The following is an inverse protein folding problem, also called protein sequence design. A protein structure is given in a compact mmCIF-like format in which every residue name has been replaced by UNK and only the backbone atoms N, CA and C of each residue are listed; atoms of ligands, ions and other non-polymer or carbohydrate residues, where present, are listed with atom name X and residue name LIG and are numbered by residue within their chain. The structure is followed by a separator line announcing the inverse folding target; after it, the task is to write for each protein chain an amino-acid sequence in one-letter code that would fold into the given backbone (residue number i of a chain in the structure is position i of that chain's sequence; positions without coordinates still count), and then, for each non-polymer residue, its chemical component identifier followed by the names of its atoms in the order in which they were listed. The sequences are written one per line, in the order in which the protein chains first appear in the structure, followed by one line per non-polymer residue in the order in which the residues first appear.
data_IF_965388315595
#
_entry.id   IF_965388315595
#
_cell.length_a   1.000
_cell.length_b   1.000
_cell.length_c   1.000
_cell.angle_alpha   90.00
_cell.angle_beta   90.00
_cell.angle_gamma   90.00
#
_symmetry.space_group_name_H-M   'P 1'
#
loop_
_entity.id
_entity.type
_entity.pdbx_description
1 polymer ?
#
# COMPACT_ATOMS: atom_id res chain seq x y z
N UNK A 1 -3.80 -15.58 16.06
CA UNK A 1 -3.73 -16.44 14.44
C UNK A 1 -2.45 -15.85 13.91
N UNK A 2 -1.90 -15.96 12.33
CA UNK A 2 -0.56 -15.72 11.86
C UNK A 2 -1.62 -15.20 10.69
N UNK A 3 -0.87 -13.87 10.03
CA UNK A 3 -0.98 -13.61 8.46
C UNK A 3 -0.70 -14.70 7.26
N UNK A 4 -1.62 -15.02 6.41
CA UNK A 4 -0.79 -15.75 5.24
C UNK A 4 -1.26 -15.49 4.19
N UNK A 5 -1.67 -14.28 4.10
CA UNK A 5 -2.01 -13.43 2.56
C UNK A 5 -1.65 -12.10 3.01
N UNK A 6 -0.86 -11.47 2.42
CA UNK A 6 -0.25 -10.09 2.44
C UNK A 6 -0.26 -9.05 1.04
N UNK A 7 -0.97 -8.14 1.19
CA UNK A 7 -1.09 -6.54 0.53
C UNK A 7 0.34 -5.61 0.77
N UNK A 8 1.46 -5.79 0.69
CA UNK A 8 2.92 -5.45 1.14
C UNK A 8 2.57 -3.58 0.13
N UNK A 9 2.10 -3.49 -0.86
CA UNK A 9 1.75 -2.55 -1.91
C UNK A 9 1.51 -2.35 -2.94
N UNK A 10 1.61 -1.28 -3.90
CA UNK A 10 1.84 -0.02 -3.42
C UNK A 10 1.50 0.85 -3.31
N UNK A 11 1.82 1.75 -2.23
CA UNK A 11 0.90 2.98 -1.41
C UNK A 11 0.68 3.96 -2.81
N UNK A 12 -0.57 4.43 -2.71
CA UNK A 12 -1.41 5.25 -3.96
C UNK A 12 -1.75 4.02 -4.96
N UNK A 13 -2.17 2.40 -4.68
CA UNK A 13 -2.00 1.74 -5.77
C UNK A 13 -3.18 1.29 -5.65
N UNK A 14 -4.29 1.68 -5.00
CA UNK A 14 -5.87 0.98 -4.75
C UNK A 14 -6.10 -0.23 -3.95
N UNK A 15 -4.50 -0.32 -3.10
CA UNK A 15 -4.35 -1.31 -1.90
C UNK A 15 -5.53 -1.75 -0.94
N UNK A 16 -6.22 -0.12 -0.54
CA UNK A 16 -7.39 -0.14 0.34
C UNK A 16 -9.00 -1.26 -0.57
N UNK A 17 -8.98 -0.53 -1.93
CA UNK A 17 -9.84 -1.26 -2.32
C UNK A 17 -9.55 -2.89 -2.49
N UNK A 18 -8.65 -3.03 -2.69
CA UNK A 18 -8.18 -4.62 -2.63
C UNK A 18 -8.74 -5.14 -1.68
N UNK A 19 -7.88 -4.65 -0.32
CA UNK A 19 -7.89 -5.33 1.30
C UNK A 19 -9.42 -5.78 1.61
N UNK A 20 -10.39 -4.40 0.87
CA UNK A 20 -12.20 -4.43 1.49
C UNK A 20 -12.60 -5.70 0.34
N UNK A 21 -12.23 -6.02 -1.15
CA UNK A 21 -12.77 -6.53 -2.02
C UNK A 21 -12.16 -8.23 -1.11
N UNK A 22 -11.44 -8.66 -0.82
CA UNK A 22 -10.88 -9.72 -0.68
C UNK A 22 -11.60 -10.35 0.86
N UNK A 23 -11.74 -9.55 1.51
CA UNK A 23 -12.72 -9.37 2.68
C UNK A 23 -13.99 -10.21 2.84
N UNK A 24 -14.85 -9.46 1.26
CA UNK A 24 -16.07 -10.13 1.07
C UNK A 24 -15.88 -11.76 1.19
N UNK A 25 -14.55 -12.52 0.76
CA UNK A 25 -14.88 -14.03 0.62
C UNK A 25 -14.79 -14.50 1.91
N UNK A 26 -15.77 -15.97 1.77
CA UNK A 26 -16.30 -16.10 3.24
C UNK A 26 -15.11 -16.72 4.01
N UNK A 27 -13.85 -17.13 2.91
CA UNK A 27 -12.84 -18.11 3.41
C UNK A 27 -11.83 -17.05 3.58
N UNK A 28 -11.88 -15.56 3.37
CA UNK A 28 -10.72 -14.66 3.72
C UNK A 28 -11.07 -13.75 5.07
N UNK A 29 -10.50 -13.37 5.78
CA UNK A 29 -10.64 -12.76 6.71
C UNK A 29 -9.36 -11.35 7.14
N UNK A 30 -9.77 -10.42 6.25
CA UNK A 30 -8.59 -9.46 6.31
C UNK A 30 -8.89 -8.70 7.17
N UNK A 31 -7.71 -8.10 8.04
CA UNK A 31 -7.23 -7.30 9.45
C UNK A 31 -8.06 -6.17 9.27
N UNK A 32 -8.95 -6.07 10.35
CA UNK A 32 -9.72 -5.07 10.54
C UNK A 32 -9.33 -3.79 10.68
N UNK A 33 -7.98 -3.70 10.98
CA UNK A 33 -6.97 -2.54 11.24
C UNK A 33 -6.09 -2.56 9.80
N UNK A 34 -6.07 -1.56 8.85
CA UNK A 34 -5.21 -1.58 7.83
C UNK A 34 -3.81 -1.29 8.36
N UNK A 35 -2.65 -1.11 7.55
CA UNK A 35 -1.76 -0.32 8.02
C UNK A 35 -0.93 -0.56 9.30
N UNK A 36 -0.97 -1.78 9.87
CA UNK A 36 -0.61 -2.47 10.88
C UNK A 36 0.96 -2.38 11.03
N UNK A 37 1.52 -2.05 9.88
CA UNK A 37 3.06 -2.43 9.98
C UNK A 37 3.88 -3.15 10.80
N UNK A 38 2.89 -4.15 11.48
CA UNK A 38 3.61 -5.60 12.10
C UNK A 38 5.22 -6.06 11.74
N UNK A 39 5.27 -6.15 10.25
CA UNK A 39 6.49 -7.25 9.87
C UNK A 39 7.71 -6.07 9.18
N UNK A 40 7.42 -4.59 9.51
CA UNK A 40 7.98 -3.85 9.17
C UNK A 40 8.76 -2.28 10.34
N UNK A 41 8.00 -2.61 11.26
CA UNK A 41 9.11 -1.70 12.43
C UNK A 41 9.29 -2.63 13.73
N UNK A 42 10.10 -2.58 14.21
CA UNK A 42 10.90 -3.47 15.52
C UNK A 42 10.07 -3.09 16.51
N UNK A 43 9.32 -2.18 16.93
CA UNK A 43 8.12 -2.25 18.24
C UNK A 43 6.82 -2.63 17.75
N UNK A 44 6.80 -3.03 16.59
CA UNK A 44 5.34 -3.55 16.19
C UNK A 44 5.04 -5.35 15.88
N UNK A 45 6.47 -5.29 15.50
CA UNK A 45 7.03 -6.85 15.05
C UNK A 45 6.79 -7.37 16.66
N UNK A 46 7.85 -6.81 17.83
CA UNK A 46 7.72 -7.60 18.81
C UNK A 46 6.39 -7.89 19.93
N UNK A 47 5.51 -6.53 19.10
CA UNK A 47 4.52 -6.23 19.81
C UNK A 47 3.31 -7.28 19.28
N UNK A 48 3.33 -8.03 17.76
CA UNK A 48 2.54 -8.49 16.97
C UNK A 48 1.63 -9.30 17.64
N UNK A 49 1.69 -10.33 18.74
CA UNK A 49 0.74 -10.87 19.55
C UNK A 49 0.62 -10.45 20.93
N UNK A 50 0.93 -9.12 21.71
CA UNK A 50 0.85 -8.94 23.02
C UNK A 50 -0.73 -8.64 23.27
N UNK A 51 -1.18 -8.45 23.70
CA UNK A 51 -3.12 -8.50 23.59
C UNK A 51 -3.03 -7.08 24.00
N UNK A 52 -2.34 -6.23 24.67
CA UNK A 52 -2.55 -5.00 24.93
C UNK A 52 -2.14 -4.04 23.96
N UNK A 53 -1.57 -4.28 22.61
CA UNK A 53 -1.37 -4.21 21.41
C UNK A 53 -2.53 -3.50 20.29
N UNK A 54 -2.72 -2.38 19.87
CA UNK A 54 -3.50 -2.03 19.46
C UNK A 54 -3.74 -3.07 17.80
N UNK A 55 -2.64 -3.26 17.15
CA UNK A 55 -2.47 -4.35 16.20
C UNK A 55 -2.00 -5.41 16.20
N UNK A 56 -2.33 -5.72 18.23
CA UNK A 56 -2.14 -7.64 17.58
C UNK A 56 -2.93 -8.17 16.95
N UNK A 57 -1.99 -9.17 16.27
CA UNK A 57 -2.67 -10.42 15.48
C UNK A 57 -4.29 -11.28 16.71
N UNK A 58 -3.82 -11.24 17.84
CA UNK A 58 -4.90 -11.87 18.68
C UNK A 58 -6.44 -11.17 18.66
N UNK A 59 -6.41 -9.77 18.26
CA UNK A 59 -7.38 -8.88 18.26
C UNK A 59 -7.96 -8.36 17.09
N UNK A 60 -7.57 -8.10 16.27
CA UNK A 60 -7.64 -7.92 14.82
C UNK A 60 -7.89 -9.03 13.89
N UNK A 61 -7.68 -10.19 14.02
CA UNK A 61 -8.32 -11.40 13.96
C UNK A 61 -9.29 -12.50 14.50
N UNK A 62 -10.53 -13.39 14.02
CA UNK A 62 -10.94 -13.90 14.99
C UNK A 62 -11.30 -15.70 14.59
N UNK A 63 -11.12 -16.41 15.16
CA UNK A 63 -11.16 -17.34 15.07
C UNK A 63 -12.62 -18.12 14.35
N UNK A 64 -12.57 -18.36 13.04
CA UNK A 64 -13.33 -18.92 11.84
C UNK A 64 -12.79 -20.18 11.51
N UNK A 65 -13.38 -21.22 11.75
CA UNK A 65 -13.01 -22.53 11.12
C UNK A 65 -12.87 -22.60 9.41
N UNK A 66 -14.02 -21.48 8.54
CA UNK A 66 -13.97 -20.98 7.25
C UNK A 66 -13.00 -20.35 6.92
N UNK A 67 -11.96 -19.53 7.56
CA UNK A 67 -10.78 -18.86 7.27
C UNK A 67 -10.10 -19.35 7.05
N UNK A 68 -9.34 -19.43 5.60
CA UNK A 68 -8.22 -20.05 5.54
C UNK A 68 -7.17 -19.33 4.95
N UNK A 69 -7.61 -18.03 4.59
CA UNK A 69 -6.39 -16.38 5.10
C UNK A 69 -6.39 -15.15 5.29
N UNK A 70 -5.64 -15.33 6.64
CA UNK A 70 -5.87 -14.49 7.46
C UNK A 70 -5.03 -13.03 6.62
N UNK A 71 -5.40 -12.03 6.16
CA UNK A 71 -4.80 -10.87 5.50
C UNK A 71 -4.42 -9.77 5.89
N UNK A 72 -3.34 -9.53 5.71
CA UNK A 72 -2.75 -7.84 6.03
C UNK A 72 -2.45 -7.04 5.01
N UNK A 73 -2.87 -5.75 5.13
CA UNK A 73 -2.26 -4.50 3.65
C UNK A 73 -1.33 -3.35 4.76
N UNK A 74 -0.37 -3.64 4.33
CA UNK A 74 0.67 -2.43 5.10
C UNK A 74 1.31 -2.17 4.00
N UNK A 75 1.52 -1.36 3.08
CA UNK A 75 2.05 -0.16 2.00
C UNK A 75 3.42 -0.44 2.09
N UNK A 76 3.91 0.08 3.45
CA UNK A 76 5.28 0.04 3.27
C UNK A 76 6.29 -1.11 3.20
N UNK A 77 5.58 -2.15 3.43
CA UNK A 77 6.15 -3.74 3.27
C UNK A 77 7.13 -4.14 2.31
N UNK A 78 6.31 -3.27 0.88
CA UNK A 78 6.94 -3.65 -0.18
C UNK A 78 8.24 -3.37 -0.08
N UNK A 79 9.33 -2.56 0.27
CA UNK A 79 10.55 -1.76 0.34
C UNK A 79 11.38 -2.15 1.65
N UNK A 80 9.94 -1.96 2.44
CA UNK A 80 11.13 -2.72 4.03
C UNK A 80 12.02 -3.56 4.52
N UNK A 81 13.21 -3.92 4.51
CA UNK A 81 13.83 -4.71 4.54
C UNK A 81 13.85 -5.69 5.26
N UNK A 82 13.66 -5.56 6.25
CA UNK A 82 12.84 -6.39 7.49
C UNK A 82 11.61 -7.43 7.58
N UNK A 83 10.98 -6.45 6.75
CA UNK A 83 9.93 -7.32 6.18
C UNK A 83 9.88 -8.58 5.69
N UNK A 84 10.68 -8.77 4.38
CA UNK A 84 10.48 -10.24 4.12
C UNK A 84 11.10 -11.48 5.12
N UNK A 85 12.18 -11.21 5.87
CA UNK A 85 12.86 -12.16 6.95
C UNK A 85 11.87 -12.38 8.09
N UNK A 86 10.77 -11.27 8.26
CA UNK A 86 10.04 -11.66 9.58
C UNK A 86 8.91 -12.22 9.03
N UNK A 87 8.62 -12.18 8.27
CA UNK A 87 7.79 -13.08 7.02
C UNK A 87 7.69 -14.57 7.46
N UNK A 88 9.05 -14.77 6.51
CA UNK A 88 9.34 -15.93 6.48
C UNK A 88 9.36 -16.93 7.99
N UNK A 89 9.69 -16.20 8.82
CA UNK A 89 9.85 -16.61 10.39
C UNK A 89 8.82 -16.97 10.60
N UNK A 90 7.86 -16.42 10.42
CA UNK A 90 6.05 -16.76 10.86
C UNK A 90 5.25 -17.15 9.97
N UNK A 91 5.45 -17.35 8.38
CA UNK A 91 4.88 -18.27 7.44
C UNK A 91 5.95 -18.86 6.23
N UNK A 92 5.63 -20.33 6.24
CA UNK A 92 6.57 -20.62 5.17
C UNK A 92 5.93 -20.21 3.97
N UNK A 93 4.75 -20.11 3.50
CA UNK A 93 4.20 -20.23 2.22
C UNK A 93 3.54 -18.98 2.47
N UNK A 94 3.54 -17.95 2.05
CA UNK A 94 2.68 -17.39 2.34
C UNK A 94 2.08 -16.81 0.94
N UNK A 95 0.98 -15.87 0.76
CA UNK A 95 0.58 -15.11 -0.81
C UNK A 95 0.45 -14.25 -1.05
N UNK A 96 1.18 -13.47 -1.39
CA UNK A 96 1.50 -12.18 -2.16
C UNK A 96 0.70 -11.63 -2.69
N UNK A 97 -0.02 -10.43 -2.71
CA UNK A 97 -0.90 -10.13 -4.03
C UNK A 97 -0.49 -8.64 -4.49
N UNK A 98 0.21 -8.26 -4.90
CA UNK A 98 0.73 -6.55 -5.19
C UNK A 98 -0.33 -5.86 -5.87
N UNK A 99 -0.27 -4.38 -5.62
CA UNK A 99 -1.61 -3.44 -6.98
C UNK A 99 -0.82 -2.58 -7.01
N UNK A 100 -0.01 -2.80 -8.31
CA UNK A 100 1.17 -2.08 -8.93
C UNK A 100 -0.43 -0.29 -9.65
N UNK A 101 0.73 0.65 -10.14
CA UNK A 101 -0.36 1.45 -10.72
C UNK A 101 0.59 2.08 -11.74
N UNK A 102 0.23 2.79 -12.38
CA UNK A 102 0.96 3.91 -13.50
C UNK A 102 2.25 4.70 -12.65
N UNK A 103 3.63 4.65 -13.03
CA UNK A 103 4.22 5.24 -11.48
C UNK A 103 4.49 6.57 -11.88
N UNK A 104 4.15 7.33 -12.88
CA UNK A 104 3.88 8.81 -13.05
C UNK A 104 2.51 9.16 -11.90
N UNK A 105 1.63 8.57 -12.10
CA UNK A 105 0.19 8.60 -11.43
C UNK A 105 0.02 8.15 -10.22
N UNK A 106 1.18 7.10 -9.84
CA UNK A 106 1.14 6.77 -8.38
C UNK A 106 2.37 8.06 -7.64
N UNK A 107 3.00 8.45 -8.34
CA UNK A 107 4.39 10.00 -7.89
C UNK A 107 3.14 10.65 -7.67
N UNK A 108 2.16 11.12 -8.65
CA UNK A 108 1.16 12.40 -8.51
C UNK A 108 0.51 12.39 -7.09
N UNK A 109 -0.25 11.09 -7.12
CA UNK A 109 -1.27 10.53 -6.26
C UNK A 109 -0.50 11.03 -4.59
N UNK A 110 0.64 10.34 -4.48
CA UNK A 110 1.36 10.32 -3.26
C UNK A 110 1.84 12.05 -2.86
N UNK A 111 2.37 12.54 -4.08
CA UNK A 111 2.00 14.23 -3.80
C UNK A 111 1.55 14.72 -3.42
N UNK A 112 -0.17 14.71 -3.95
CA UNK A 112 -0.92 15.58 -3.83
C UNK A 112 -1.62 14.98 -2.64
N UNK A 113 -1.56 13.55 -1.72
CA UNK A 113 -1.95 13.23 -0.90
C UNK A 113 -1.29 14.26 0.69
N UNK A 114 0.42 14.18 0.73
CA UNK A 114 0.76 14.80 1.09
C UNK A 114 1.18 15.85 1.24
N UNK A 115 0.65 16.76 0.07
CA UNK A 115 0.33 18.19 -0.23
C UNK A 115 -1.13 18.48 0.29
N UNK A 116 -2.64 18.06 0.36
CA UNK A 116 -3.30 18.13 0.99
C UNK A 116 -3.24 17.79 2.70
N UNK A 117 -2.36 17.17 3.25
CA UNK A 117 -1.86 16.92 4.39
C UNK A 117 -1.12 18.07 4.99
N UNK A 118 -0.62 18.75 4.32
CA UNK A 118 0.30 20.10 4.62
C UNK A 118 1.76 20.17 5.05
N UNK A 119 1.95 18.93 4.49
CA UNK A 119 3.38 17.78 4.87
C UNK A 119 4.18 18.21 3.45
N UNK A 120 3.64 19.06 2.61
CA UNK A 120 4.23 19.37 1.18
C UNK A 120 3.91 20.83 1.04
N UNK A 121 5.34 21.29 1.01
CA UNK A 121 5.21 22.99 0.92
C UNK A 121 6.64 23.43 -0.53
N UNK A 122 6.60 22.54 -0.99
CA UNK A 122 8.01 22.94 -2.31
C UNK A 122 6.90 22.24 -3.76
N UNK A 123 7.37 22.97 -4.24
CA UNK A 123 6.46 22.84 -6.34
C UNK A 123 6.93 21.31 -6.35
N UNK A 124 6.28 20.28 -7.21
CA UNK A 124 6.38 19.05 -7.17
C UNK A 124 7.52 18.61 -7.84
N UNK A 125 8.00 19.17 -8.99
CA UNK A 125 9.66 18.90 -9.54
C UNK A 125 10.47 18.38 -7.86
N UNK A 126 10.56 19.96 -7.45
CA UNK A 126 11.45 19.76 -6.13
C UNK A 126 11.75 18.93 -5.52
N UNK A 127 10.16 18.56 -4.92
CA UNK A 127 9.94 18.05 -3.72
C UNK A 127 10.52 16.54 -4.47
N UNK A 128 9.76 15.94 -5.09
CA UNK A 128 10.71 14.86 -5.90
C UNK A 128 12.02 14.73 -6.05
N UNK A 129 12.78 15.31 -6.48
CA UNK A 129 14.31 15.63 -6.99
C UNK A 129 14.97 15.33 -5.80
N UNK A 130 14.20 16.21 -4.65
CA UNK A 130 15.02 16.45 -3.28
C UNK A 130 14.71 14.96 -2.74
N UNK A 131 13.75 13.93 -2.87
CA UNK A 131 13.89 12.70 -2.48
C UNK A 131 14.59 11.57 -2.82
N UNK A 132 15.26 11.67 -4.05
CA UNK A 132 16.05 10.60 -4.17
C UNK A 132 17.01 10.04 -3.92
N UNK A 133 17.57 10.79 -3.05
CA UNK A 133 18.47 10.30 -2.07
C UNK A 133 18.71 10.27 -1.12
N UNK A 134 17.54 10.05 -0.63
CA UNK A 134 17.35 10.01 0.72
C UNK A 134 16.80 8.58 0.92
N UNK A 135 17.44 7.90 2.17
CA UNK A 135 17.56 6.47 1.99
C UNK A 135 16.23 6.32 2.96
N UNK A 136 15.67 5.36 2.64
CA UNK A 136 14.06 5.04 3.22
C UNK A 136 14.22 4.53 4.65
N UNK A 137 13.75 4.97 5.44
CA UNK A 137 14.15 4.69 6.97
C UNK A 137 12.48 4.33 7.30
N UNK A 138 12.26 2.76 7.80
CA UNK A 138 11.17 3.17 8.34
C UNK A 138 10.42 3.46 9.39
N UNK A 139 11.92 3.56 10.72
CA UNK A 139 11.85 4.12 11.82
C UNK A 139 11.45 5.77 12.04
N UNK A 140 11.14 6.36 10.68
CA UNK A 140 11.42 7.78 10.68
C UNK A 140 10.21 8.34 10.43
N UNK A 141 8.86 7.62 9.99
CA UNK A 141 7.77 8.64 9.90
C UNK A 141 6.64 7.30 10.23
N UNK A 142 6.82 7.15 11.62
CA UNK A 142 5.17 5.97 11.75
C UNK A 142 4.10 5.71 11.40
N UNK A 143 3.55 7.62 11.29
CA UNK A 143 2.83 7.59 10.18
C UNK A 143 1.91 7.39 9.12
N UNK A 144 3.26 7.05 8.38
CA UNK A 144 2.85 6.47 7.08
C UNK A 144 3.17 7.57 6.07
N UNK A 145 3.64 8.82 6.41
CA UNK A 145 3.61 10.22 5.17
C UNK A 145 4.88 9.89 4.97
N UNK A 146 5.51 8.77 4.19
CA UNK A 146 7.46 9.06 3.62
C UNK A 146 6.72 9.64 2.42
N UNK A 147 8.30 10.44 2.58
CA UNK A 147 9.00 11.06 1.14
C UNK A 147 9.24 10.51 0.06
N UNK A 148 9.19 9.17 -0.16
CA UNK A 148 10.43 7.98 -0.52
C UNK A 148 9.31 7.93 -2.05
N UNK A 149 9.25 9.13 -2.79
CA UNK A 149 8.19 8.93 -3.59
C UNK A 149 8.98 8.00 -4.86
N UNK A 150 10.15 8.34 -5.31
CA UNK A 150 10.95 7.43 -6.55
C UNK A 150 10.77 5.55 -5.73
N UNK A 151 11.41 5.84 -4.52
CA UNK A 151 11.53 4.20 -4.07
C UNK A 151 10.08 3.58 -4.20
N UNK A 152 9.27 3.92 -3.70
CA UNK A 152 8.00 3.39 -3.77
C UNK A 152 7.29 3.54 -5.18
N UNK A 153 8.09 3.55 -6.23
CA UNK A 153 7.83 3.43 -7.37
C UNK A 153 8.87 2.44 -8.84
N UNK A 154 10.30 1.99 -7.73
CA UNK A 154 10.79 1.28 -8.25
C UNK A 154 10.23 -0.11 -7.94
N UNK A 155 9.48 -0.87 -8.72
CA UNK A 155 8.43 -2.00 -9.14
C UNK A 155 9.25 -2.89 -8.98
N UNK A 156 10.32 -3.17 -10.28
CA UNK A 156 11.14 -4.30 -10.43
C UNK A 156 11.97 -4.67 -9.29
N UNK A 157 12.64 -3.28 -8.84
CA UNK A 157 13.31 -4.13 -7.58
C UNK A 157 12.64 -4.60 -5.96
N UNK A 158 11.57 -3.77 -6.31
CA UNK A 158 10.80 -4.50 -4.78
C UNK A 158 10.49 -6.27 -5.07
N UNK A 159 9.56 -5.80 -6.33
CA UNK A 159 8.98 -7.49 -6.97
C UNK A 159 9.58 -8.48 -7.24
N UNK A 160 10.85 -7.89 -7.49
CA UNK A 160 11.91 -9.48 -7.83
C UNK A 160 12.43 -9.60 -6.60
N UNK A 161 12.53 -9.05 -5.42
CA UNK A 161 13.04 -9.03 -4.25
C UNK A 161 11.66 -10.16 -3.30
N UNK A 162 10.36 -10.18 -3.59
CA UNK A 162 9.74 -10.83 -3.19
C UNK A 162 9.13 -12.04 -3.97
N UNK A 163 9.36 -12.14 -5.24
CA UNK A 163 9.85 -13.25 -6.40
C UNK A 163 10.59 -14.43 -5.74
N UNK A 164 11.82 -13.78 -5.51
CA UNK A 164 13.76 -14.32 -5.57
C UNK A 164 13.02 -15.28 -3.79
N UNK A 165 12.30 -14.59 -2.70
CA UNK A 165 12.08 -14.88 -1.55
C UNK A 165 11.12 -15.80 -1.42
N UNK A 166 9.72 -16.06 -2.23
CA UNK A 166 8.71 -16.47 -1.68
C UNK A 166 8.33 -17.69 -3.07
N UNK A 167 8.93 -17.43 -3.77
CA UNK A 167 8.45 -18.03 -5.73
C UNK A 167 7.32 -17.24 -6.46
N UNK A 168 7.67 -17.44 -7.56
CA UNK A 168 6.68 -16.40 -8.46
C UNK A 168 5.40 -17.17 -8.60
N UNK A 169 5.13 -18.08 -7.85
CA UNK A 169 3.33 -19.01 -7.97
C UNK A 169 2.73 -18.57 -6.52
N UNK A 170 3.30 -18.15 -5.73
CA UNK A 170 3.30 -17.09 -4.73
C UNK A 170 2.84 -15.88 -4.55
N UNK A 171 3.23 -14.95 -5.65
CA UNK A 171 3.23 -13.79 -5.82
C UNK A 171 2.16 -13.34 -6.80
N UNK A 172 0.93 -12.76 -6.99
CA UNK A 172 0.08 -12.24 -7.94
C UNK A 172 0.57 -10.32 -8.06
N UNK A 173 0.58 -10.09 -9.27
CA UNK A 173 0.48 -8.66 -9.69
C UNK A 173 -0.27 -8.08 -10.39
N UNK A 174 -1.74 -7.40 -10.07
CA UNK A 174 -2.37 -6.53 -10.36
C UNK A 174 -1.88 -5.77 -10.67
N UNK A 175 -2.96 -4.24 -11.31
CA UNK A 175 -2.38 -3.28 -11.79
C UNK A 175 -4.08 -2.43 -11.03
N UNK A 176 -4.04 -0.74 -10.61
CA UNK A 176 -4.90 -0.47 -10.61
C UNK A 176 -6.20 0.18 -11.45
N UNK A 177 -5.51 -0.09 -12.80
CA UNK A 177 -6.24 0.37 -14.05
C UNK A 177 -6.95 -0.80 -14.18
N UNK A 178 -6.41 -2.45 -14.42
CA UNK A 178 -6.95 -3.52 -13.78
C UNK A 178 -8.60 -3.20 -12.75
N UNK A 179 -7.94 -3.37 -12.06
CA UNK A 179 -9.29 -2.85 -11.08
C UNK A 179 -10.38 -1.56 -11.27
N UNK A 180 -9.94 -0.95 -11.90
CA UNK A 180 -10.87 0.31 -12.28
C UNK A 180 -11.68 -0.07 -13.43
N UNK A 181 -10.77 -0.87 -14.67
CA UNK A 181 -11.62 -1.12 -15.98
C UNK A 181 -12.57 -2.21 -15.51
N UNK A 182 -12.08 -3.66 -15.13
CA UNK A 182 -12.69 -4.85 -14.54
C UNK A 182 -12.34 -5.30 -13.65
N UNK A 183 -13.46 -4.68 -12.35
CA UNK A 183 -12.92 -4.81 -11.39
C UNK A 183 -13.64 -6.06 -10.91
N UNK A 184 -14.89 -6.74 -11.42
CA UNK A 184 -15.46 -8.23 -11.14
C UNK A 184 -14.25 -9.00 -11.66
N UNK A 185 -13.50 -9.21 -12.77
CA UNK A 185 -12.89 -10.48 -13.05
C UNK A 185 -11.51 -10.15 -12.52
N UNK A 186 -10.83 -9.05 -12.44
CA UNK A 186 -9.47 -8.41 -11.27
C UNK A 186 -9.80 -8.92 -9.74
N UNK A 187 -10.79 -9.34 -9.58
CA UNK A 187 -11.04 -9.38 -7.92
C UNK A 187 -11.03 -11.45 -8.10
N UNK A 188 -11.97 -11.64 -9.48
CA UNK A 188 -12.01 -13.06 -9.19
C UNK A 188 -10.63 -13.73 -9.43
N UNK A 189 -9.80 -13.36 -10.48
CA UNK A 189 -8.29 -13.82 -10.46
C UNK A 189 -7.19 -13.50 -9.25
N UNK A 190 -7.55 -13.00 -8.46
CA UNK A 190 -7.23 -12.81 -7.38
C UNK A 190 -7.87 -14.12 -6.31
N UNK A 191 -9.15 -14.47 -6.22
CA UNK A 191 -9.52 -15.59 -5.75
C UNK A 191 -9.25 -16.52 -6.91
N UNK A 192 -8.97 -16.68 -7.63
CA UNK A 192 -7.92 -18.83 -8.51
C UNK A 192 -6.57 -18.47 -8.25
N UNK A 193 -6.11 -17.55 -7.94
CA UNK A 193 -4.72 -16.88 -7.62
C UNK A 193 -4.71 -17.51 -5.89
N UNK A 194 -5.88 -17.38 -5.70
CA UNK A 194 -5.60 -18.10 -3.69
C UNK A 194 -6.17 -19.58 -3.48
N UNK A 195 -7.07 -20.20 -5.01
CA UNK A 195 -7.69 -21.64 -5.10
C UNK A 195 -8.69 -21.75 -3.88
N UNK A 196 -9.34 -20.60 -4.30
CA UNK A 196 -10.21 -19.94 -3.68
C UNK A 196 -11.80 -19.84 -4.69
N UNK A 197 -13.00 -20.91 -4.32
CA UNK A 197 -14.43 -20.46 -5.41
C UNK A 197 -14.38 -19.04 -5.95
N UNK A 198 -14.63 -18.54 -7.14
CA UNK A 198 -15.08 -17.14 -7.70
C UNK A 198 -16.32 -16.97 -6.66
N UNK A 199 -16.81 -15.62 -7.08
CA UNK A 199 -17.59 -15.28 -6.33
C UNK A 199 -18.54 -14.32 -7.59
N UNK A 200 -20.26 -14.79 -7.43
CA UNK A 200 -20.99 -14.47 -8.73
C UNK A 200 -21.02 -13.03 -8.48
N UNK A 201 -20.61 -12.90 -7.17
CA UNK A 201 -21.36 -11.08 -7.22
C UNK A 201 -20.37 -10.70 -6.40
N UNK A 202 -19.95 -9.65 -6.59
CA UNK A 202 -18.88 -8.52 -6.10
C UNK A 202 -19.03 -7.38 -5.17
N UNK A 203 -19.40 -6.64 -4.06
CA UNK A 203 -20.08 -5.55 -3.90
C UNK A 203 -18.93 -4.63 -3.81
N UNK A 204 -19.35 -3.46 -4.99
CA UNK A 204 -18.24 -2.15 -5.01
C UNK A 204 -18.01 -1.66 -3.90
N UNK A 205 -17.03 -1.20 -3.45
CA UNK A 205 -16.92 -0.21 -2.29
C UNK A 205 -16.15 1.10 -3.07
N UNK A 206 -16.97 1.89 -2.52
CA UNK A 206 -16.87 3.09 -2.63
C UNK A 206 -15.99 3.88 -1.74
N UNK A 207 -14.58 3.37 -1.29
CA UNK A 207 -13.24 4.22 -0.67
C UNK A 207 -13.59 5.85 -1.18
N UNK A 208 -14.16 6.91 -0.71
CA UNK A 208 -13.10 7.74 -1.13
C UNK A 208 -11.84 8.36 -0.64
N UNK A 209 -10.85 7.94 -1.51
CA UNK A 209 -9.35 8.33 -1.70
C UNK A 209 -8.51 9.23 -0.82
N UNK A 210 -9.16 9.95 -0.03
CA UNK A 210 -9.03 10.75 0.61
C UNK A 210 -9.97 11.44 2.25
N UNK A 211 -10.60 10.22 2.44
CA UNK A 211 -11.35 10.13 3.87
C UNK A 211 -10.86 9.63 4.83
N UNK A 212 -10.01 8.67 5.09
CA UNK A 212 -9.33 8.21 6.09
C UNK A 212 -9.13 9.36 6.92
N UNK A 213 -8.50 10.26 6.25
CA UNK A 213 -8.01 10.95 7.90
C UNK A 213 -9.17 11.84 8.34
N UNK A 214 -10.56 11.87 8.25
CA UNK A 214 -11.50 11.99 8.81
C UNK A 214 -12.36 10.93 9.73
N UNK A 215 -11.46 10.00 10.05
CA UNK A 215 -11.77 8.87 11.42
C UNK A 215 -10.86 9.60 12.44
N UNK A 216 -11.43 10.93 13.02
CA UNK A 216 -11.51 11.49 14.17
C UNK A 216 -11.98 9.56 14.93
N UNK A 217 -11.04 9.98 15.89
CA UNK A 217 -11.83 8.58 16.60
C UNK A 217 -12.78 9.49 17.45
N UNK A 218 -13.71 8.84 17.29
CA UNK A 218 -15.20 8.76 17.23
C UNK A 218 -15.85 8.05 18.93
N UNK A 219 -15.10 8.98 19.63
CA UNK A 219 -15.95 8.61 21.21
C UNK A 219 -16.54 8.00 21.59
N UNK A 220 -16.55 6.65 21.42
CA UNK A 220 -16.85 5.68 21.96
C UNK A 220 -15.67 4.92 22.86
N UNK A 221 -16.00 5.22 24.44
CA UNK A 221 -14.53 5.28 25.56
C UNK A 221 -13.86 4.43 25.32
N UNK A 222 -12.84 4.89 25.21
CA UNK A 222 -11.07 4.48 25.26
C UNK A 222 -10.89 4.64 26.43
N UNK A 223 -10.79 3.39 27.52
CA UNK A 223 -10.63 3.82 28.80
C UNK A 223 -8.99 4.56 29.20
N UNK A 224 -9.13 5.46 29.89
CA UNK A 224 -8.30 6.58 30.50
C UNK A 224 -6.66 5.93 30.37
N UNK A 225 -6.28 4.68 30.52
CA UNK A 225 -5.33 4.45 30.21
C UNK A 225 -4.60 3.46 28.79
N UNK A 226 -5.46 3.77 27.93
CA UNK A 226 -4.83 3.42 26.65
C UNK A 226 -4.39 4.91 25.82
N UNK A 227 -5.43 5.82 26.69
CA UNK A 227 -5.26 7.16 25.91
C UNK A 227 -3.73 7.97 26.46
N UNK A 228 -2.80 6.74 27.56
CA UNK A 228 -1.47 7.25 28.01
C UNK A 228 -0.53 6.75 27.33
N UNK A 229 -0.77 5.48 26.78
CA UNK A 229 0.34 4.66 25.92
C UNK A 229 0.23 5.35 24.31
N UNK A 230 -1.11 5.51 23.72
CA UNK A 230 -1.14 6.36 22.48
C UNK A 230 -0.32 7.43 22.41
N UNK A 231 -0.27 7.76 23.54
CA UNK A 231 0.53 9.39 23.52
C UNK A 231 2.53 9.35 23.77
N UNK A 232 2.45 8.25 24.52
CA UNK A 232 3.86 7.62 24.44
C UNK A 232 4.59 6.85 22.76
N UNK A 233 3.71 6.76 22.32
CA UNK A 233 3.83 5.89 21.02
C UNK A 233 3.79 6.51 19.86
N UNK A 234 2.91 7.57 19.87
CA UNK A 234 2.59 8.62 18.96
C UNK A 234 2.86 10.23 19.78
N UNK A 235 4.23 10.45 20.14
CA UNK A 235 4.46 11.47 21.15
C UNK A 235 4.18 13.25 19.97
N UNK A 236 3.90 12.76 19.27
CA UNK A 236 3.47 13.89 18.56
C UNK A 236 2.25 14.01 17.49
N UNK A 237 0.98 13.19 18.47
CA UNK A 237 -0.14 13.09 17.48
C UNK A 237 -1.13 14.04 18.01
N UNK A 238 -0.56 14.76 19.20
CA UNK A 238 -1.20 16.07 19.60
C UNK A 238 -0.72 16.89 18.51
N UNK A 239 -2.23 17.92 18.16
CA UNK A 239 -2.06 19.22 17.62
C UNK A 239 -1.29 19.43 16.15
N UNK A 240 -1.65 18.73 15.25
CA UNK A 240 -2.38 19.17 13.30
C UNK A 240 -3.31 19.51 13.49
N UNK A 241 -4.20 20.53 14.22
CA UNK A 241 -5.16 21.37 14.55
C UNK A 241 -5.07 22.30 13.11
N UNK A 242 -3.96 21.98 11.94
CA UNK A 242 -4.34 22.55 10.81
C UNK A 242 -5.09 22.27 9.77
N UNK A 243 -6.44 22.85 9.45
CA UNK A 243 -7.51 22.34 8.40
C UNK A 243 -6.78 22.82 7.34
N UNK A 244 -7.16 21.44 6.16
CA UNK A 244 -6.18 21.13 5.13
C UNK A 244 -6.64 22.50 4.44
N UNK A 245 -5.55 23.31 4.03
CA UNK A 245 -5.18 24.28 2.94
C UNK A 245 -5.86 23.81 1.52
N UNK A 246 -6.82 23.74 1.34
CA UNK A 246 -6.89 22.77 0.17
C UNK A 246 -6.39 23.85 -1.04
N UNK A 247 -4.98 23.45 -1.66
CA UNK A 247 -4.12 23.94 -2.64
C UNK A 247 -4.85 23.06 -3.31
N UNK A 248 -4.91 23.43 -4.73
CA UNK A 248 -5.29 22.66 -5.70
C UNK A 248 -4.28 21.14 -6.20
N UNK A 249 -4.71 20.24 -6.84
CA UNK A 249 -4.35 18.80 -7.17
C UNK A 249 -2.76 19.82 -8.12
N UNK A 250 -1.79 19.19 -7.56
CA UNK A 250 -0.79 19.65 -8.97
C UNK A 250 -1.38 18.65 -10.41
N UNK A 251 -1.62 19.58 -11.32
CA UNK A 251 -1.67 18.57 -12.66
C UNK A 251 0.19 18.92 -13.04
N UNK A 252 0.40 18.02 -13.51
CA UNK A 252 1.65 17.53 -14.33
C UNK A 252 1.93 18.23 -15.35
N UNK A 253 2.98 19.14 -15.18
CA UNK A 253 3.60 19.85 -16.70
C UNK A 253 4.19 18.67 -17.50
N UNK A 254 4.11 19.23 -19.09
CA UNK A 254 4.71 17.69 -19.94
C UNK A 254 6.55 17.56 -19.83
N UNK A 255 7.24 18.67 -18.94
CA UNK A 255 8.57 18.33 -18.72
C UNK A 255 8.91 17.59 -17.80
N UNK A 256 8.04 17.97 -16.69
CA UNK A 256 7.59 16.88 -15.27
C UNK A 256 7.42 15.31 -15.49
N UNK A 257 6.37 15.39 -16.50
CA UNK A 257 6.04 13.32 -17.25
C UNK A 257 7.19 12.91 -17.85
N UNK A 258 7.86 13.79 -18.79
CA UNK A 258 8.87 13.44 -19.79
C UNK A 258 10.28 13.05 -18.74
N UNK A 259 10.26 13.90 -17.67
CA UNK A 259 11.64 13.43 -17.15
C UNK A 259 11.34 12.43 -15.77
N UNK A 260 9.82 12.22 -15.57
CA UNK A 260 9.85 10.63 -14.96
C UNK A 260 9.66 9.71 -15.55
N UNK A 261 9.12 10.09 -16.91
CA UNK A 261 9.05 8.52 -18.16
C UNK A 261 10.42 8.05 -18.04
N UNK A 262 11.31 9.54 -18.71
CA UNK A 262 12.53 8.45 -18.70
C UNK A 262 13.45 8.39 -17.20
N UNK A 263 13.42 8.87 -16.48
CA UNK A 263 13.57 8.12 -15.14
C UNK A 263 13.20 6.86 -14.58
N UNK A 264 12.27 6.83 -14.69
CA UNK A 264 11.59 5.50 -14.65
C UNK A 264 11.78 4.50 -15.97
N UNK A 265 12.20 4.47 -17.14
CA UNK A 265 12.04 4.06 -17.90
C UNK A 265 12.82 2.69 -17.93
N UNK A 266 13.98 2.16 -17.40
CA UNK A 266 14.65 1.57 -17.65
C UNK A 266 13.88 0.43 -16.33
N UNK A 267 13.09 0.64 -15.63
CA UNK A 267 12.41 0.03 -14.15
C UNK A 267 11.44 -0.26 -14.70
N UNK A 268 10.32 -0.01 -15.51
CA UNK A 268 9.28 0.07 -16.23
C UNK A 268 9.86 -1.28 -17.28
N UNK A 269 10.32 -1.08 -17.79
CA UNK A 269 11.01 -2.25 -18.84
C UNK A 269 11.41 -3.48 -18.25
N UNK A 270 12.24 -3.51 -17.06
CA UNK A 270 12.45 -4.75 -16.42
C UNK A 270 11.59 -5.26 -15.20
N UNK A 271 10.60 -4.35 -15.14
CA UNK A 271 9.79 -4.85 -14.40
C UNK A 271 8.73 -5.78 -15.18
N UNK A 272 8.46 -5.30 -16.49
CA UNK A 272 7.52 -5.83 -17.73
C UNK A 272 8.79 -7.71 -18.22
N UNK A 273 9.80 -7.58 -18.19
CA UNK A 273 10.43 -8.54 -18.22
C UNK A 273 10.30 -9.76 -17.12
N UNK A 274 10.40 -9.28 -15.55
CA UNK A 274 10.05 -9.91 -14.32
C UNK A 274 8.82 -10.82 -14.63
N UNK A 275 7.68 -9.82 -14.98
CA UNK A 275 6.38 -10.14 -14.32
C UNK A 275 5.98 -10.93 -15.71
N UNK A 276 6.72 -11.03 -17.09
CA UNK A 276 6.47 -11.74 -18.01
C UNK A 276 5.79 -11.36 -18.92
N UNK A 277 4.77 -9.83 -18.80
CA UNK A 277 3.94 -9.09 -19.70
C UNK A 277 4.33 -7.71 -19.70
N UNK A 278 3.55 -7.23 -20.86
CA UNK A 278 3.61 -5.47 -21.13
C UNK A 278 2.71 -4.78 -19.87
N UNK A 279 2.68 -3.67 -19.46
CA UNK A 279 1.96 -2.84 -18.77
C UNK A 279 1.21 -1.72 -19.47
N UNK A 280 0.41 -2.80 -20.98
CA UNK A 280 -0.08 -1.78 -22.14
C UNK A 280 -1.02 -0.35 -21.12
N UNK A 281 -2.00 -0.97 -20.39
CA UNK A 281 -2.66 -0.15 -19.34
C UNK A 281 -2.24 1.17 -18.69
N UNK A 282 -0.65 1.14 -18.82
CA UNK A 282 0.05 2.42 -18.15
C UNK A 282 0.38 3.71 -19.23
N UNK A 283 -0.58 3.86 -19.94
CA UNK A 283 -0.97 4.83 -20.52
C UNK A 283 0.03 6.11 -20.48
N UNK A 284 -0.10 6.64 -18.96
CA UNK A 284 0.37 7.86 -18.82
C UNK A 284 1.91 7.69 -18.96
N UNK A 285 2.43 6.79 -19.00
CA UNK A 285 3.86 6.48 -18.45
C UNK A 285 4.29 5.88 -20.15
N UNK A 286 3.36 5.11 -20.74
CA UNK A 286 4.20 5.00 -22.12
C UNK A 286 3.89 5.71 -23.90
N UNK A 287 2.61 6.51 -22.82
CA UNK A 287 2.13 7.47 -23.96
C UNK A 287 3.59 8.71 -23.96
N UNK A 288 4.41 8.56 -25.03
CA UNK A 288 5.17 10.16 -25.24
C UNK A 288 4.08 10.93 -25.91
N UNK A 289 3.84 12.22 -25.20
CA UNK A 289 2.90 13.24 -25.29
C UNK A 289 3.12 13.62 -26.72
N UNK A 290 2.68 12.66 -27.65
CA UNK A 290 2.50 13.71 -29.09
C UNK A 290 1.02 13.38 -29.19
N UNK A 291 0.06 14.49 -28.65
CA UNK A 291 -1.21 15.04 -28.57
C UNK A 291 -1.17 16.08 -29.45
N UNK A 292 -0.04 16.23 -30.54
CA UNK A 292 -0.76 17.76 -30.99
C UNK A 292 -2.03 17.31 -31.65
N UNK A 293 -3.01 17.74 -31.10
CA UNK A 293 -3.94 19.03 -32.43
C UNK A 293 -4.14 19.76 -32.81
#
# INVERSE_FOLDING_TARGET
MKPNLFIPGAPKSGTSSLHLYLDQHPEIQMSKIKETHNYAYDPHYVKRFDSDWIFSYNDIFHNDPKVKYFGESSTIHCITETTIPRIIQDEINPKIIFVLRDPIERILSHYNWLKSLGLVKKEFFKEIKDSINVPFDPNKNLNGNYKSYIEFSKYATFIKRWIDAFNRENVLIITTEELSSDYFNTINTCFDFLKLPQLDEIKIVRENVTTLNKQKISGKSISSLSKKILKSLFPNSLEQSGKPKSGGKHILAIEERKWLQNFLFSEVETLEIIIGRELTEWSNFKNNGNSTH
#
